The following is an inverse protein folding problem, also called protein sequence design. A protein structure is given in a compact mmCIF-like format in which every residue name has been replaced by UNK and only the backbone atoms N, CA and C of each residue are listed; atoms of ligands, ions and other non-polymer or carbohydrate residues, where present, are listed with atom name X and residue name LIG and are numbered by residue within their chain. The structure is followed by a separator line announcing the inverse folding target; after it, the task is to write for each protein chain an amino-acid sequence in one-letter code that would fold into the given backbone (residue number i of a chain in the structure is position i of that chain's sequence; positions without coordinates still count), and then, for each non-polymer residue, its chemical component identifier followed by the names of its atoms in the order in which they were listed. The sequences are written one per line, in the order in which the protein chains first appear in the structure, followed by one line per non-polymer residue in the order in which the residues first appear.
data_IF_981965013307
#
_entry.id   IF_981965013307
#
_cell.length_a   1.000
_cell.length_b   1.000
_cell.length_c   1.000
_cell.angle_alpha   90.00
_cell.angle_beta   90.00
_cell.angle_gamma   90.00
#
_symmetry.space_group_name_H-M   'P 1'
#
loop_
_entity.id
_entity.type
_entity.pdbx_description
1 polymer ?
#
# COMPACT_ATOMS: atom_id res chain seq x y z
N UNK A 1 -21.95 -6.91 -7.18
CA UNK A 1 -20.64 -6.97 -6.82
C UNK A 1 -20.25 -7.70 -5.63
N UNK A 2 -19.43 -8.99 -5.67
CA UNK A 2 -18.86 -9.17 -4.18
C UNK A 2 -18.47 -8.29 -3.30
N UNK A 3 -18.59 -7.78 -2.15
CA UNK A 3 -18.41 -7.04 -1.09
C UNK A 3 -17.12 -7.80 -0.34
N UNK A 4 -15.90 -7.12 0.48
CA UNK A 4 -15.09 -7.75 0.98
C UNK A 4 -15.52 -7.66 2.81
N UNK A 5 -16.04 -8.87 3.15
CA UNK A 5 -16.24 -8.64 4.12
C UNK A 5 -15.66 -8.13 5.74
N UNK A 6 -14.00 -8.64 5.74
CA UNK A 6 -13.27 -8.18 6.58
C UNK A 6 -12.98 -6.76 6.70
N UNK A 7 -12.37 -5.84 7.53
CA UNK A 7 -11.61 -4.79 7.83
C UNK A 7 -10.25 -4.87 6.74
N UNK A 8 -9.98 -3.83 6.35
CA UNK A 8 -9.13 -3.94 5.02
C UNK A 8 -8.00 -2.60 5.77
N UNK A 9 -6.82 -3.07 6.18
CA UNK A 9 -5.76 -1.62 5.99
C UNK A 9 -4.80 -1.64 4.75
N UNK A 10 -5.30 0.09 4.62
CA UNK A 10 -4.08 0.15 3.36
C UNK A 10 -3.30 1.67 4.40
N UNK A 11 -1.58 0.98 3.76
CA UNK A 11 -0.87 1.98 4.00
C UNK A 11 -0.05 2.39 2.61
N UNK A 12 0.08 3.96 3.08
CA UNK A 12 0.53 4.95 1.94
C UNK A 12 1.75 5.99 2.33
N UNK A 13 2.76 5.89 1.67
CA UNK A 13 3.46 7.22 2.23
C UNK A 13 2.64 8.57 2.62
N UNK A 14 2.51 8.85 1.61
CA UNK A 14 1.52 10.06 1.01
C UNK A 14 0.21 9.91 1.00
N UNK A 15 -1.13 10.54 0.99
CA UNK A 15 -2.45 10.57 0.12
C UNK A 15 -2.82 11.61 -0.51
N UNK A 16 -1.96 11.64 -1.77
CA UNK A 16 -2.58 12.43 -2.81
C UNK A 16 -3.96 12.55 -2.98
N UNK A 17 -4.85 14.19 -3.07
CA UNK A 17 -5.97 14.56 -2.88
C UNK A 17 -6.48 13.84 -4.35
N UNK A 18 -6.02 13.38 -5.79
CA UNK A 18 -6.60 12.37 -6.60
C UNK A 18 -6.82 11.29 -6.46
N UNK A 19 -6.06 10.33 -4.95
CA UNK A 19 -6.67 9.10 -5.14
C UNK A 19 -7.63 9.45 -4.15
N UNK A 20 -7.79 10.43 -3.61
CA UNK A 20 -9.03 9.81 -2.51
C UNK A 20 -10.13 9.15 -3.11
N UNK A 21 -10.84 9.59 -4.33
CA UNK A 21 -12.23 9.00 -4.37
C UNK A 21 -12.00 7.44 -4.76
N UNK A 22 -10.65 7.15 -5.24
CA UNK A 22 -10.59 5.67 -5.37
C UNK A 22 -10.05 4.61 -4.14
N UNK A 23 -9.86 5.26 -3.12
CA UNK A 23 -9.94 4.87 -1.62
C UNK A 23 -11.34 4.93 -0.66
N UNK A 24 -11.83 5.74 -1.67
CA UNK A 24 -13.44 5.95 -0.90
C UNK A 24 -14.04 4.65 -1.57
N UNK A 25 -13.81 4.54 -2.66
CA UNK A 25 -14.62 3.46 -3.66
C UNK A 25 -14.34 1.89 -2.84
N UNK A 26 -12.92 2.07 -2.89
CA UNK A 26 -12.50 0.76 -2.07
C UNK A 26 -13.09 0.48 -1.04
N UNK A 27 -12.87 1.40 -0.20
CA UNK A 27 -13.69 1.35 1.53
C UNK A 27 -14.98 0.90 1.11
N UNK A 28 -15.88 1.38 0.38
CA UNK A 28 -17.03 1.01 0.19
C UNK A 28 -17.74 -0.45 -0.35
N UNK A 29 -16.30 -0.97 -0.31
CA UNK A 29 -16.57 -2.49 -0.76
C UNK A 29 -16.17 -3.16 0.21
N UNK A 30 -15.73 -2.39 1.64
CA UNK A 30 -15.31 -3.23 2.84
C UNK A 30 -16.24 -3.11 3.75
N UNK A 31 -17.18 -4.35 4.52
CA UNK A 31 -18.33 -4.22 4.90
C UNK A 31 -17.71 -4.02 6.96
N UNK A 32 -16.18 -4.67 6.93
CA UNK A 32 -15.51 -4.08 8.21
C UNK A 32 -15.16 -2.66 7.94
N UNK A 33 -14.91 -2.13 6.95
CA UNK A 33 -14.70 -0.97 6.55
C UNK A 33 -13.30 -1.05 6.21
N UNK A 34 -12.50 0.23 5.77
CA UNK A 34 -10.92 0.33 5.56
C UNK A 34 -10.64 1.02 6.60
N UNK A 35 -9.06 1.12 6.87
CA UNK A 35 -8.14 1.94 7.78
C UNK A 35 -7.19 2.55 6.51
N UNK A 36 -6.96 3.81 6.71
CA UNK A 36 -5.96 4.41 5.47
C UNK A 36 -4.90 4.99 6.17
N UNK A 37 -3.58 4.21 6.28
CA UNK A 37 -2.66 4.67 7.31
C UNK A 37 -1.68 5.63 6.18
N UNK A 38 -1.76 7.11 6.00
CA UNK A 38 -0.62 7.62 5.62
C UNK A 38 -0.24 8.86 5.94
N UNK A 39 0.78 9.70 5.55
CA UNK A 39 1.68 10.47 5.95
C UNK A 39 1.37 11.68 5.22
N UNK A 40 1.76 12.70 5.46
CA UNK A 40 1.77 14.14 4.58
C UNK A 40 3.16 14.10 3.44
N UNK A 41 2.83 14.98 2.53
CA UNK A 41 4.36 14.68 1.56
C UNK A 41 4.95 15.99 2.45
N UNK A 42 6.11 16.27 1.90
CA UNK A 42 7.21 17.08 1.85
C UNK A 42 6.84 18.66 1.31
N UNK A 43 7.17 19.42 1.82
CA UNK A 43 6.63 20.50 1.43
C UNK A 43 7.29 20.84 -0.06
N UNK A 44 8.31 20.61 -0.34
CA UNK A 44 9.01 20.47 -1.73
C UNK A 44 8.33 19.18 -2.89
N UNK A 45 7.27 18.35 -2.12
CA UNK A 45 6.95 17.14 -3.11
C UNK A 45 5.57 18.04 -4.08
N UNK A 46 5.34 19.28 -3.91
CA UNK A 46 4.29 19.56 -4.68
C UNK A 46 2.63 18.62 -4.65
N UNK A 47 2.53 18.19 -3.73
CA UNK A 47 1.48 16.96 -3.62
C UNK A 47 0.14 17.72 -2.92
N UNK A 48 -0.99 17.70 -3.29
CA UNK A 48 -2.19 18.50 -2.35
C UNK A 48 -2.44 17.14 -1.89
N UNK A 49 -3.18 17.57 -0.52
CA UNK A 49 -3.25 16.28 0.57
C UNK A 49 -5.03 16.19 0.44
N UNK A 50 -5.88 15.06 -0.14
CA UNK A 50 -7.08 15.29 0.50
C UNK A 50 -7.35 14.42 1.61
N UNK A 51 -8.92 14.63 1.88
CA UNK A 51 -9.47 14.04 3.09
C UNK A 51 -10.14 12.81 2.84
N UNK A 52 -10.54 11.43 2.66
CA UNK A 52 -11.52 10.68 2.04
C UNK A 52 -12.61 10.97 3.12
N UNK A 53 -13.48 10.40 2.85
CA UNK A 53 -14.99 10.38 3.33
C UNK A 53 -15.36 9.18 3.85
N UNK A 54 -15.29 7.95 3.66
CA UNK A 54 -15.46 6.76 3.80
C UNK A 54 -14.59 5.60 4.46
N UNK A 55 -12.91 6.15 3.64
CA UNK A 55 -12.16 5.09 4.24
C UNK A 55 -11.68 6.10 5.61
N UNK A 56 -11.46 5.30 6.70
CA UNK A 56 -10.83 5.97 7.66
C UNK A 56 -9.97 6.19 8.05
N UNK A 57 -9.06 7.40 8.02
CA UNK A 57 -7.79 8.23 7.92
C UNK A 57 -6.97 7.95 9.19
N UNK A 58 -5.73 7.35 8.90
CA UNK A 58 -5.03 7.20 10.35
C UNK A 58 -3.50 7.67 9.64
N UNK A 59 -3.30 9.28 10.30
CA UNK A 59 -2.22 10.30 10.32
C UNK A 59 -1.18 9.62 10.63
N UNK A 60 -0.06 8.55 9.53
CA UNK A 60 1.06 8.56 9.83
C UNK A 60 2.01 9.41 9.95
N UNK A 61 3.49 9.50 10.90
CA UNK A 61 4.45 10.40 10.92
C UNK A 61 5.39 9.71 10.27
N UNK A 62 5.80 10.52 9.14
CA UNK A 62 6.89 10.62 7.99
C UNK A 62 8.20 10.74 8.66
N UNK A 63 8.85 9.95 8.68
CA UNK A 63 10.31 10.34 9.03
C UNK A 63 11.52 10.29 8.05
N UNK A 64 11.87 11.15 7.61
CA UNK A 64 12.93 11.16 6.29
C UNK A 64 14.08 10.81 6.54
N UNK A 65 14.54 9.92 5.92
CA UNK A 65 16.49 9.63 6.45
C UNK A 65 16.75 9.77 4.89
N UNK A 66 17.98 10.49 4.61
CA UNK A 66 18.80 10.50 3.81
C UNK A 66 17.70 11.27 2.51
N UNK A 67 18.67 11.87 1.33
CA UNK A 67 17.66 12.16 -0.01
C UNK A 67 18.03 11.37 -1.20
N UNK A 68 17.48 11.72 -2.07
CA UNK A 68 17.76 11.25 -3.96
C UNK A 68 17.96 9.56 -3.43
N UNK A 69 19.05 9.25 -4.17
CA UNK A 69 19.03 7.68 -4.15
C UNK A 69 19.17 7.32 -3.03
N UNK A 70 19.45 7.63 -2.15
CA UNK A 70 19.60 6.71 -0.70
C UNK A 70 18.37 7.37 0.47
N UNK A 71 16.96 7.83 0.01
CA UNK A 71 16.45 8.26 0.77
C UNK A 71 15.33 7.05 1.33
N UNK A 72 14.92 6.94 1.92
CA UNK A 72 14.73 5.76 2.79
C UNK A 72 13.32 6.70 3.77
N UNK A 73 12.09 6.29 4.48
CA UNK A 73 10.95 6.72 4.69
C UNK A 73 10.87 5.51 6.02
N UNK A 74 11.12 6.14 7.29
CA UNK A 74 10.19 5.41 8.28
C UNK A 74 8.57 6.05 8.82
N UNK A 75 7.98 5.26 8.54
CA UNK A 75 6.13 5.65 9.20
C UNK A 75 6.13 5.17 10.50
N UNK A 76 6.38 6.38 11.15
CA UNK A 76 6.44 5.87 12.84
C UNK A 76 4.55 5.58 13.46
N UNK A 77 4.74 4.59 14.16
CA UNK A 77 3.12 3.92 14.49
C UNK A 77 2.49 3.21 13.62
N UNK A 78 3.18 2.44 12.59
CA UNK A 78 2.65 1.97 11.50
C UNK A 78 2.26 0.51 12.19
N UNK A 79 2.97 -0.72 13.19
CA UNK A 79 2.18 -1.59 14.05
C UNK A 79 1.48 -1.13 15.07
N UNK A 80 1.89 0.03 16.02
CA UNK A 80 0.81 0.03 16.76
C UNK A 80 -0.81 0.81 16.32
N UNK A 81 -0.84 1.10 14.83
CA UNK A 81 -1.84 1.32 14.00
C UNK A 81 -2.47 0.13 14.03
N UNK A 82 -1.83 -0.95 13.07
CA UNK A 82 -2.25 -2.41 12.81
C UNK A 82 -3.02 -2.97 14.18
N UNK A 83 -2.12 -3.09 15.19
CA UNK A 83 -3.03 -3.52 16.46
C UNK A 83 -4.11 -3.06 16.94
N UNK A 84 -3.97 -1.31 16.86
CA UNK A 84 -5.51 -0.75 16.84
C UNK A 84 -6.77 -1.46 16.02
N UNK A 85 -6.12 -1.08 14.83
CA UNK A 85 -7.29 -1.27 13.25
C UNK A 85 -7.33 -2.93 13.37
N UNK A 86 -6.35 -3.56 13.75
CA UNK A 86 -6.47 -5.12 13.29
C UNK A 86 -7.16 -5.38 12.10
N UNK A 87 -6.45 -5.04 11.03
CA UNK A 87 -7.20 -5.60 9.82
C UNK A 87 -6.93 -6.96 9.79
N UNK A 88 -8.06 -6.84 8.44
CA UNK A 88 -8.12 -9.23 8.23
C UNK A 88 -7.14 -9.08 6.96
N UNK A 89 -7.22 -8.23 5.94
CA UNK A 89 -6.14 -8.27 4.98
C UNK A 89 -5.56 -6.54 4.76
N UNK A 90 -4.61 -6.87 4.37
CA UNK A 90 -3.29 -5.53 4.28
C UNK A 90 -2.85 -5.29 2.89
N UNK A 91 -2.58 -3.89 2.77
CA UNK A 91 -2.61 -3.26 1.21
C UNK A 91 -1.41 -2.54 1.70
N UNK A 92 -0.18 -2.88 1.43
CA UNK A 92 1.16 -2.11 1.43
C UNK A 92 1.44 -1.12 -0.03
N UNK A 93 2.24 -0.17 0.09
CA UNK A 93 2.71 0.26 -0.67
C UNK A 93 4.24 -0.06 -1.16
N UNK A 94 4.48 -1.32 -2.40
CA UNK A 94 5.23 -1.91 -2.29
C UNK A 94 7.08 -1.46 -2.26
N UNK A 95 7.48 -0.59 -1.91
CA UNK A 95 8.50 0.49 -2.08
C UNK A 95 9.30 -0.34 -0.87
N UNK A 96 10.77 -1.16 -1.12
CA UNK A 96 11.53 -1.25 -0.22
C UNK A 96 12.43 -0.07 0.65
N UNK A 97 12.15 1.35 0.22
CA UNK A 97 12.62 2.45 1.06
C UNK A 97 11.59 2.21 2.24
N UNK A 98 10.32 1.66 2.38
CA UNK A 98 9.34 2.05 3.43
C UNK A 98 10.14 0.72 4.69
N UNK A 99 10.62 1.45 5.24
CA UNK A 99 11.53 0.84 6.35
C UNK A 99 10.54 -0.21 7.15
N UNK A 100 9.47 0.16 7.62
CA UNK A 100 8.26 -0.74 8.39
C UNK A 100 7.95 -1.84 7.58
N UNK A 101 7.55 -1.52 6.40
CA UNK A 101 7.05 -2.74 5.58
C UNK A 101 7.29 -4.05 5.91
N UNK A 102 8.21 -4.79 6.25
CA UNK A 102 9.04 -5.89 6.41
C UNK A 102 8.31 -6.27 7.80
N UNK A 103 8.15 -5.38 8.51
CA UNK A 103 7.83 -5.16 10.45
C UNK A 103 6.56 -5.66 10.38
N UNK A 104 5.82 -4.92 9.20
CA UNK A 104 3.70 -5.12 9.32
C UNK A 104 3.68 -6.23 8.42
N UNK A 105 4.28 -6.98 7.96
CA UNK A 105 4.13 -8.28 6.76
C UNK A 105 3.97 -8.88 7.63
N UNK A 106 5.45 -9.08 8.89
CA UNK A 106 5.64 -10.22 10.02
C UNK A 106 4.59 -10.22 10.67
N UNK A 107 3.86 -9.09 11.02
CA UNK A 107 3.04 -8.63 12.33
C UNK A 107 1.54 -9.60 11.85
N UNK A 108 1.28 -9.43 10.14
CA UNK A 108 0.26 -9.77 9.62
C UNK A 108 0.26 -11.09 9.26
N UNK A 109 1.24 -11.68 9.62
CA UNK A 109 1.21 -13.47 8.81
C UNK A 109 1.43 -14.06 9.92
N UNK A 110 2.59 -13.24 11.20
CA UNK A 110 1.67 -14.31 12.51
C UNK A 110 0.56 -14.30 12.74
N UNK A 111 -0.40 -13.64 12.36
CA UNK A 111 -1.84 -13.80 12.85
C UNK A 111 -2.58 -14.61 11.83
N UNK A 112 -1.74 -15.13 10.93
CA UNK A 112 -2.75 -16.18 9.18
C UNK A 112 -2.84 -15.09 8.33
N UNK A 113 -2.89 -13.41 7.85
CA UNK A 113 -3.47 -12.58 7.50
C UNK A 113 -2.90 -12.34 6.45
N UNK A 114 -3.47 -12.00 5.27
CA UNK A 114 -2.97 -11.87 4.32
C UNK A 114 -2.37 -10.08 3.71
N UNK A 115 -1.06 -10.13 3.19
CA UNK A 115 -0.83 -8.69 2.51
C UNK A 115 -0.61 -8.69 1.35
N UNK A 116 -0.70 -7.70 0.65
CA UNK A 116 -0.86 -7.39 -1.09
C UNK A 116 0.30 -6.40 -0.99
N UNK A 117 0.98 -6.38 -1.88
CA UNK A 117 1.89 -5.17 -2.08
C UNK A 117 1.57 -4.46 -3.56
N UNK A 118 1.32 -3.17 -3.67
CA UNK A 118 1.49 -2.59 -5.30
C UNK A 118 1.93 -1.66 -5.47
N UNK A 119 2.18 -1.82 -6.48
CA UNK A 119 3.46 -0.33 -7.14
C UNK A 119 3.51 -0.52 -8.77
N UNK A 120 4.45 -0.01 -8.95
CA UNK A 120 4.39 0.42 -10.99
C UNK A 120 5.03 -0.57 -11.25
N UNK A 121 5.93 -1.27 -10.63
CA UNK A 121 6.88 -2.61 -11.18
C UNK A 121 8.05 -2.56 -9.90
N UNK A 122 8.63 -3.61 -10.31
CA UNK A 122 9.57 -4.03 -9.93
C UNK A 122 10.55 -3.44 -9.19
N UNK A 123 11.20 -3.08 -7.33
CA UNK A 123 11.93 -2.50 -7.26
C UNK A 123 13.68 -2.89 -7.90
N UNK A 124 14.51 -1.87 -8.58
CA UNK A 124 15.87 -2.05 -8.96
C UNK A 124 16.89 -1.99 -7.98
N UNK A 125 16.64 -2.99 -7.23
CA UNK A 125 17.74 -2.99 -5.83
C UNK A 125 17.94 -4.42 -5.82
N UNK A 126 19.17 -5.02 -5.39
CA UNK A 126 19.43 -6.30 -5.27
C UNK A 126 18.76 -7.11 -4.59
N UNK A 127 18.29 -6.36 -3.47
CA UNK A 127 17.62 -6.90 -2.63
C UNK A 127 16.01 -6.72 -2.78
N UNK A 128 15.68 -6.02 -3.86
CA UNK A 128 14.27 -6.17 -4.15
C UNK A 128 13.82 -7.29 -4.84
N UNK A 129 13.82 -8.69 -4.79
CA UNK A 129 14.00 -9.79 -5.13
C UNK A 129 12.91 -10.38 -3.75
N UNK A 130 14.00 -10.21 -2.67
CA UNK A 130 13.56 -10.71 -1.05
C UNK A 130 12.53 -9.78 -1.07
N UNK A 131 12.47 -8.46 -0.70
CA UNK A 131 11.23 -7.53 -0.41
C UNK A 131 10.15 -7.95 -1.35
N UNK A 132 9.80 -7.97 -2.56
CA UNK A 132 8.79 -8.65 -3.32
C UNK A 132 8.38 -9.89 -2.57
N UNK A 133 8.90 -10.79 -2.33
CA UNK A 133 8.52 -12.31 -1.80
C UNK A 133 7.78 -12.38 -0.58
N UNK A 134 7.77 -11.40 0.03
CA UNK A 134 7.29 -11.20 1.21
C UNK A 134 5.92 -10.92 1.49
N UNK A 135 5.17 -10.76 -0.06
CA UNK A 135 3.91 -10.39 -0.28
C UNK A 135 2.89 -11.75 -0.67
N UNK A 136 1.89 -11.75 -0.14
CA UNK A 136 1.01 -12.76 -0.40
C UNK A 136 0.66 -12.62 -2.53
N UNK A 137 0.33 -11.34 -2.85
CA UNK A 137 0.11 -10.99 -4.23
C UNK A 137 0.52 -9.78 -4.22
N UNK A 138 0.45 -9.29 -5.50
CA UNK A 138 1.09 -8.11 -5.95
C UNK A 138 -0.08 -7.23 -6.91
N UNK A 139 -0.46 -6.08 -7.09
CA UNK A 139 -1.32 -5.34 -7.58
C UNK A 139 -0.49 -4.49 -8.26
N UNK A 140 -0.49 -4.77 -10.18
CA UNK A 140 0.34 -3.73 -10.53
C UNK A 140 -0.41 -2.99 -11.36
N UNK A 141 0.00 -1.56 -11.26
CA UNK A 141 -0.54 -0.41 -12.18
C UNK A 141 -0.50 -0.48 -13.45
N UNK A 142 0.07 -1.74 -14.30
CA UNK A 142 0.28 -1.71 -15.58
C UNK A 142 1.10 -3.84 -16.31
N UNK A 143 0.77 -3.65 -17.05
CA UNK A 143 1.23 -5.54 -18.02
C UNK A 143 2.66 -5.36 -17.11
N UNK A 144 3.81 -4.77 -17.73
CA UNK A 144 4.91 -4.50 -17.95
C UNK A 144 5.21 -4.86 -16.31
N UNK A 145 4.57 -3.86 -15.59
CA UNK A 145 5.09 -3.96 -13.63
C UNK A 145 4.70 -5.42 -13.49
N UNK A 146 3.53 -6.04 -13.38
CA UNK A 146 3.01 -7.31 -13.76
C UNK A 146 4.45 -8.33 -14.27
N UNK A 147 4.48 -8.39 -15.39
CA UNK A 147 5.78 -9.49 -15.89
C UNK A 147 6.94 -8.94 -14.77
N UNK A 148 7.59 -7.79 -14.75
CA UNK A 148 8.66 -7.82 -13.67
C UNK A 148 8.17 -8.29 -12.47
N UNK A 149 7.02 -8.10 -11.84
CA UNK A 149 6.70 -8.98 -10.39
C UNK A 149 7.10 -10.74 -10.53
N UNK A 150 6.63 -10.60 -12.21
CA UNK A 150 6.58 -12.49 -11.98
C UNK A 150 8.03 -13.04 -12.40
N UNK A 151 8.94 -12.04 -13.00
CA UNK A 151 9.99 -12.21 -13.53
C UNK A 151 11.23 -12.22 -11.88
N UNK A 152 10.59 -11.89 -10.69
CA UNK A 152 11.35 -11.50 -9.44
C UNK A 152 10.63 -13.37 -8.84
N UNK A 153 9.67 -14.23 -9.21
CA UNK A 153 9.07 -14.93 -8.61
C UNK A 153 7.65 -15.09 -8.11
N UNK A 154 6.93 -13.95 -8.27
CA UNK A 154 5.30 -13.94 -7.93
C UNK A 154 4.81 -14.77 -8.94
N UNK A 155 3.98 -16.00 -8.23
CA UNK A 155 3.35 -16.64 -9.28
C UNK A 155 2.08 -15.60 -10.11
N UNK A 156 2.09 -15.87 -11.13
CA UNK A 156 1.11 -15.15 -12.21
C UNK A 156 -0.21 -14.67 -11.99
N UNK A 157 -1.08 -15.87 -10.96
CA UNK A 157 -2.08 -15.91 -10.47
C UNK A 157 -2.23 -14.86 -9.16
N UNK A 158 -1.43 -14.88 -8.65
CA UNK A 158 -1.16 -14.01 -7.15
C UNK A 158 -0.68 -12.29 -7.89
N UNK A 159 -0.53 -11.78 -9.12
CA UNK A 159 -0.43 -10.95 -9.68
C UNK A 159 -1.57 -10.41 -10.27
N UNK A 160 -2.06 -8.84 -9.70
CA UNK A 160 -3.77 -8.45 -10.18
C UNK A 160 -3.19 -7.32 -11.34
N UNK A 161 -3.34 -6.69 -12.59
CA UNK A 161 -3.15 -5.81 -12.99
C UNK A 161 -4.37 -5.02 -13.05
N UNK A 162 -4.23 -3.71 -12.01
CA UNK A 162 -5.04 -2.67 -11.69
C UNK A 162 -4.55 -1.07 -12.27
N UNK A 163 -5.11 -1.22 -13.66
CA UNK A 163 -4.83 0.20 -14.77
C UNK A 163 -6.28 1.42 -14.21
N UNK A 164 -4.88 2.86 -13.77
CA UNK A 164 -5.56 3.75 -13.17
C UNK A 164 -6.04 3.44 -12.14
N UNK A 165 -5.88 3.42 -10.76
CA UNK A 165 -6.19 3.12 -9.65
C UNK A 165 -6.48 4.71 -9.01
N UNK A 166 -6.75 5.52 -9.98
CA UNK A 166 -6.57 6.78 -10.00
C UNK A 166 -7.65 7.72 -10.72
N UNK A 167 -8.45 6.89 -11.12
CA UNK A 167 -9.71 7.74 -11.57
C UNK A 167 -11.13 7.30 -11.72
N UNK A 168 -11.96 7.90 -11.30
CA UNK A 168 -13.44 7.48 -11.56
C UNK A 168 -13.60 6.93 -13.13
N UNK A 169 -14.64 6.02 -13.04
CA UNK A 169 -15.41 5.23 -14.63
C UNK A 169 -15.45 6.99 -15.04
N UNK A 170 -14.80 6.81 -16.35
CA UNK A 170 -15.92 8.18 -17.11
C UNK A 170 -17.42 7.84 -17.26
N UNK A 171 -18.11 9.18 -16.78
CA UNK A 171 -19.48 9.33 -16.88
C UNK A 171 -20.13 9.32 -18.75
#
# INVERSE_FOLDING_TARGET
MTKYPGRLGLQQRVLPGYRVPFFDLLASSCEGGMGLFAGSARPEEMISSGVPRVAKPAPAKNIHLFNGRLYLCYQRGFIRWLEAWNPDALIVEANPRYLATPSAVKWMHARGRKVLGWGLGAPSLPWGRLFIKQFDGMISYSRRGAEEYAALGIPREKILVAYNSVSPAPV
#
